data_IF_242931086015
#
_entry.id   IF_242931086015
#
_cell.length_a   1.000
_cell.length_b   1.000
_cell.length_c   1.000
_cell.angle_alpha   90.00
_cell.angle_beta   90.00
_cell.angle_gamma   90.00
#
_symmetry.space_group_name_H-M   'P 1'
#
loop_
_entity.id
_entity.type
_entity.pdbx_description
1 polymer ?
#
# COMPACT_ATOMS: atom_id res chain seq x y z
N UNK A 1 -4.93 14.63 -18.59
CA UNK A 1 -4.29 14.86 -17.20
C UNK A 1 -4.38 14.08 -16.98
N UNK A 2 -3.36 12.93 -16.50
CA UNK A 2 -3.53 11.58 -15.41
C UNK A 2 -2.85 12.35 -14.44
N UNK A 3 -3.91 12.00 -13.01
CA UNK A 3 -3.57 12.68 -12.02
C UNK A 3 -3.71 11.75 -11.07
N UNK A 4 -3.05 11.55 -10.13
CA UNK A 4 -2.78 10.47 -8.86
C UNK A 4 -2.75 10.85 -7.43
N UNK A 5 -3.41 10.41 -6.71
CA UNK A 5 -3.15 10.97 -5.09
C UNK A 5 -2.30 9.96 -4.40
N UNK A 6 -1.95 10.52 -3.33
CA UNK A 6 -1.55 10.02 -2.32
C UNK A 6 -2.38 10.17 -0.88
N UNK A 7 -2.77 8.54 -0.11
CA UNK A 7 -3.29 9.07 1.11
C UNK A 7 -2.72 8.42 2.38
N UNK A 8 -2.50 8.42 3.55
CA UNK A 8 -2.52 7.97 4.39
C UNK A 8 -3.52 6.88 5.19
N UNK A 9 -3.62 6.28 6.44
CA UNK A 9 -4.89 5.29 6.89
C UNK A 9 -5.90 5.85 7.17
N UNK A 10 -5.21 7.17 7.69
CA UNK A 10 -6.71 7.94 8.44
C UNK A 10 -7.82 8.67 7.23
N UNK A 11 -7.36 8.73 6.22
CA UNK A 11 -8.31 9.31 4.80
C UNK A 11 -9.40 8.24 4.76
N UNK A 12 -10.35 9.25 4.26
CA UNK A 12 -11.69 9.21 4.03
C UNK A 12 -11.85 8.56 2.95
N UNK A 13 -12.87 7.98 2.24
CA UNK A 13 -12.66 7.19 0.69
C UNK A 13 -13.89 7.84 0.19
N UNK A 14 -14.69 8.19 1.05
CA UNK A 14 -16.07 8.62 0.14
C UNK A 14 -15.99 9.87 -0.67
N UNK A 15 -15.16 10.84 -0.67
CA UNK A 15 -15.16 12.12 -1.25
C UNK A 15 -13.67 12.14 -1.98
N UNK A 16 -13.28 11.27 -2.59
CA UNK A 16 -12.29 10.83 -3.19
C UNK A 16 -12.16 11.64 -4.63
N UNK A 17 -11.35 12.30 -4.72
CA UNK A 17 -11.46 13.12 -6.52
C UNK A 17 -11.32 11.97 -7.43
N UNK A 18 -12.16 12.04 -8.59
CA UNK A 18 -11.84 10.87 -10.09
C UNK A 18 -10.37 10.94 -10.36
N UNK A 19 -9.71 10.37 -9.66
CA UNK A 19 -8.85 9.97 -9.93
C UNK A 19 -8.85 7.85 -10.12
N UNK A 20 -8.01 7.78 -10.66
CA UNK A 20 -7.87 6.15 -11.15
C UNK A 20 -6.82 5.23 -10.03
N UNK A 21 -5.50 5.34 -9.72
CA UNK A 21 -4.37 5.58 -9.06
C UNK A 21 -4.83 6.30 -7.77
N UNK A 22 -4.16 5.33 -6.54
CA UNK A 22 -4.39 5.54 -5.06
C UNK A 22 -3.39 5.81 -4.06
N UNK A 23 -2.66 6.04 -4.12
CA UNK A 23 -1.14 5.49 -3.37
C UNK A 23 -1.46 5.38 -2.01
N UNK A 24 -0.80 4.21 -0.95
CA UNK A 24 -1.16 4.21 0.26
C UNK A 24 0.50 4.00 1.05
N UNK A 25 -0.01 4.94 2.21
CA UNK A 25 1.75 5.40 2.41
C UNK A 25 1.65 4.10 4.18
N UNK A 26 3.08 3.68 3.80
CA UNK A 26 3.13 3.11 4.99
C UNK A 26 4.40 3.87 6.35
N UNK A 27 4.17 4.19 7.06
CA UNK A 27 4.82 5.56 7.92
C UNK A 27 5.50 4.27 8.89
N UNK A 28 6.81 4.78 9.44
CA UNK A 28 7.63 3.86 10.37
C UNK A 28 6.81 3.32 11.48
N UNK A 29 7.19 2.35 11.72
CA UNK A 29 6.14 1.67 12.99
C UNK A 29 4.71 1.09 12.80
N UNK A 30 4.20 1.35 11.34
CA UNK A 30 2.70 0.50 10.80
C UNK A 30 2.98 -0.81 10.56
N UNK A 31 1.94 -1.40 10.49
CA UNK A 31 1.79 -2.83 10.36
C UNK A 31 1.61 -2.91 8.64
N UNK A 32 1.84 -4.03 7.88
CA UNK A 32 1.85 -4.04 6.67
C UNK A 32 0.18 -4.42 6.22
N UNK A 33 -0.45 -4.84 6.92
CA UNK A 33 -1.80 -5.80 7.38
C UNK A 33 -2.92 -4.06 7.28
N UNK A 34 -2.38 -3.17 7.62
CA UNK A 34 -2.88 -1.66 7.43
C UNK A 34 -3.37 -1.24 6.46
N UNK A 35 -2.16 -1.63 5.11
CA UNK A 35 -1.92 -1.44 3.48
C UNK A 35 -3.08 -2.32 3.15
N UNK A 36 -2.96 -3.63 3.69
CA UNK A 36 -4.22 -4.72 2.86
C UNK A 36 -5.54 -4.16 3.31
N UNK A 37 -5.67 -3.72 4.31
CA UNK A 37 -7.26 -3.53 4.80
C UNK A 37 -7.92 -2.20 3.98
N UNK A 38 -6.72 -1.12 3.79
CA UNK A 38 -7.01 0.37 2.71
C UNK A 38 -7.10 -0.11 1.45
N UNK A 39 -5.94 -0.91 1.08
CA UNK A 39 -6.01 -1.10 -0.56
C UNK A 39 -7.50 -2.04 -0.53
N UNK A 40 -7.82 -3.08 0.02
CA UNK A 40 -9.34 -3.71 -0.14
C UNK A 40 -10.34 -2.72 -0.61
N UNK A 41 -10.37 -1.93 0.97
CA UNK A 41 -11.13 -1.00 0.64
C UNK A 41 -11.72 0.29 -0.60
N UNK A 42 -10.20 0.71 -1.64
CA UNK A 42 -10.14 1.47 -2.16
C UNK A 42 -10.72 0.12 -3.92
N UNK A 43 -10.35 -1.02 -3.71
CA UNK A 43 -10.42 -2.25 -4.50
C UNK A 43 -12.04 -2.10 -4.77
N UNK A 44 -12.79 -2.21 -3.34
CA UNK A 44 -14.30 -2.39 -3.39
C UNK A 44 -14.99 -1.02 -4.41
N UNK A 45 -14.04 -0.25 -3.67
CA UNK A 45 -14.40 1.35 -4.88
C UNK A 45 -13.98 1.85 -6.23
N UNK A 46 -13.65 0.47 -6.48
CA UNK A 46 -13.21 0.32 -8.54
C UNK A 46 -12.13 1.62 -8.25
N UNK A 47 -11.27 2.14 -7.11
CA UNK A 47 -9.69 2.68 -7.37
C UNK A 47 -8.83 1.69 -7.80
N UNK A 48 -7.59 2.15 -8.55
CA UNK A 48 -6.12 1.23 -8.08
C UNK A 48 -4.94 1.73 -7.37
N UNK A 49 -5.16 0.49 -6.53
CA UNK A 49 -4.53 1.38 -5.28
C UNK A 49 -3.28 0.55 -5.62
N UNK A 50 -1.97 1.49 -4.52
CA UNK A 50 -0.47 1.66 -5.44
C UNK A 50 -0.36 1.69 -3.62
N UNK A 51 -0.40 0.40 -2.82
CA UNK A 51 0.52 0.10 -1.95
C UNK A 51 2.09 0.63 -2.06
N UNK A 52 2.58 1.58 -0.87
CA UNK A 52 3.92 1.23 -0.82
C UNK A 52 4.34 0.00 0.10
N UNK A 53 5.69 -0.30 -0.61
CA UNK A 53 6.83 -1.63 -0.26
C UNK A 53 8.10 -0.63 0.29
N UNK A 54 7.86 -0.53 1.38
CA UNK A 54 9.38 0.04 2.16
C UNK A 54 10.27 -1.45 2.65
N UNK A 55 11.08 -1.48 1.45
CA UNK A 55 12.28 -2.61 1.92
C UNK A 55 12.79 -2.75 3.01
N UNK A 56 13.32 -1.69 3.83
CA UNK A 56 14.03 -1.95 5.05
C UNK A 56 13.08 -2.32 6.09
N UNK A 57 12.02 -1.98 5.85
CA UNK A 57 11.06 -2.37 6.91
C UNK A 57 10.24 -3.96 6.51
N UNK A 58 10.80 -4.39 5.74
CA UNK A 58 10.23 -5.68 5.52
C UNK A 58 11.58 -6.52 5.89
N UNK A 59 11.27 -7.94 7.05
CA UNK A 59 11.87 -8.46 7.76
C UNK A 59 12.78 -9.75 6.84
N UNK A 60 12.10 -10.48 6.11
CA UNK A 60 12.23 -11.78 5.06
C UNK A 60 11.82 -12.07 4.18
N UNK A 61 12.21 -12.48 3.20
CA UNK A 61 11.32 -13.64 2.14
C UNK A 61 9.72 -13.75 2.13
N UNK A 62 9.50 -14.15 3.66
CA UNK A 62 8.29 -14.80 4.07
C UNK A 62 7.27 -13.69 4.52
N UNK A 63 7.59 -12.90 4.61
CA UNK A 63 7.02 -11.65 5.30
C UNK A 63 6.79 -10.66 4.29
N UNK A 64 8.01 -10.86 2.97
CA UNK A 64 7.90 -10.55 1.00
C UNK A 64 6.42 -10.71 0.59
N UNK A 65 6.62 -12.52 0.78
CA UNK A 65 5.74 -13.07 0.16
C UNK A 65 4.60 -13.32 0.35
N UNK A 66 3.84 -13.21 2.08
CA UNK A 66 3.01 -12.99 2.65
C UNK A 66 2.32 -11.65 2.16
N UNK A 67 2.60 -10.17 1.97
CA UNK A 67 2.22 -8.99 1.88
C UNK A 67 1.93 -9.31 0.28
N UNK A 68 2.91 -9.44 -0.82
CA UNK A 68 2.90 -9.27 -2.20
C UNK A 68 1.37 -10.42 -2.57
N UNK A 69 1.11 -11.45 -2.00
CA UNK A 69 0.02 -12.12 -1.98
C UNK A 69 -1.33 -11.94 -1.43
N UNK A 70 -1.29 -11.11 0.08
CA UNK A 70 -2.45 -10.58 0.46
C UNK A 70 -2.89 -9.66 0.06
N UNK A 71 -1.93 -8.75 -0.93
CA UNK A 71 -2.25 -7.43 -2.07
C UNK A 71 -2.74 -8.18 -3.29
N UNK A 72 -2.17 -8.96 -3.79
CA UNK A 72 -2.47 -9.55 -5.24
C UNK A 72 -3.97 -10.83 -5.00
N UNK A 73 -4.67 -10.86 -3.79
CA UNK A 73 -5.64 -11.85 -3.60
C UNK A 73 -7.04 -11.12 -3.59
N UNK A 74 -6.80 -9.85 -2.95
CA UNK A 74 -7.82 -8.65 -2.92
C UNK A 74 -7.80 -8.23 -4.07
N UNK A 75 -7.07 -7.75 -5.24
CA UNK A 75 -6.84 -7.55 -6.33
C UNK A 75 -6.22 -6.41 -6.51
N UNK A 76 -5.21 -6.03 -6.18
CA UNK A 76 -4.13 -4.97 -5.97
C UNK A 76 -2.93 -5.56 -7.70
N UNK A 77 -2.64 -4.55 -8.24
CA UNK A 77 -2.04 -4.41 -9.19
C UNK A 77 -0.76 -4.23 -9.63
N UNK A 78 -0.79 -3.44 -9.09
CA UNK A 78 0.64 -2.25 -8.85
C UNK A 78 1.29 -1.95 -7.26
N UNK A 79 2.45 -1.68 -7.37
CA UNK A 79 2.88 -1.48 -5.82
C UNK A 79 4.02 -0.35 -6.05
N UNK A 80 4.29 0.39 -4.88
CA UNK A 80 5.33 1.28 -4.86
C UNK A 80 6.80 0.47 -4.26
N UNK A 81 7.17 0.14 -4.98
CA UNK A 81 8.77 -0.61 -4.45
C UNK A 81 9.82 0.99 -3.78
N UNK A 82 10.29 0.87 -2.52
CA UNK A 82 10.57 2.14 -1.98
C UNK A 82 11.76 1.57 -0.96
N UNK A 83 13.01 2.43 -0.27
CA UNK A 83 13.66 2.35 0.14
C UNK A 83 13.08 2.35 1.68
N UNK A 84 12.24 3.42 1.89
CA UNK A 84 11.69 3.19 3.50
C UNK A 84 12.41 3.97 4.26
N UNK A 85 12.16 4.77 5.44
CA UNK A 85 13.16 5.94 6.21
C UNK A 85 12.83 4.42 7.41
N UNK A 86 13.07 3.86 7.80
CA UNK A 86 13.55 3.26 8.94
C UNK A 86 14.84 2.78 8.72
N UNK A 87 15.68 2.82 9.51
CA UNK A 87 16.51 1.38 9.66
C UNK A 87 16.58 0.32 9.32
N UNK A 88 17.25 -0.71 8.42
CA UNK A 88 16.97 -1.88 7.98
C UNK A 88 16.89 -3.13 8.61
N UNK A 89 15.50 -3.74 8.89
CA UNK A 89 15.53 -4.81 9.96
C UNK A 89 15.89 -6.16 9.17
N UNK A 90 15.39 -5.95 7.88
CA UNK A 90 15.34 -7.35 7.01
C UNK A 90 16.94 -7.80 6.58
N UNK A 91 17.18 -9.00 6.07
CA UNK A 91 18.68 -9.51 5.70
C UNK A 91 18.83 -9.06 4.47
#
# INVERSE_FOLDING_TARGET
MNFSLEIGFSADLENLPPVKDVYITLLPGENYLKIIEKAGDLVKKGFNPVPHFPARSITDEAQLKDYVSRCKDIGVKQALVIGGSQEQIGV
#
